data_IF_985815078163
#
_entry.id   IF_985815078163
#
_cell.length_a   1.000
_cell.length_b   1.000
_cell.length_c   1.000
_cell.angle_alpha   90.00
_cell.angle_beta   90.00
_cell.angle_gamma   90.00
#
_symmetry.space_group_name_H-M   'P 1'
#
loop_
_entity.id
_entity.type
_entity.pdbx_description
1 polymer ?
#
# COMPACT_ATOMS: atom_id res chain seq x y z
N UNK A 1 32.71 -17.25 29.92
CA UNK A 1 32.34 -18.67 30.23
C UNK A 1 31.44 -18.40 31.49
N UNK A 2 30.34 -19.58 31.07
CA UNK A 2 28.97 -19.72 32.39
C UNK A 2 28.36 -18.71 33.27
N UNK A 3 27.55 -18.41 31.78
CA UNK A 3 26.00 -18.06 32.97
C UNK A 3 25.32 -19.22 33.81
N UNK A 4 24.99 -18.93 34.72
CA UNK A 4 24.03 -20.12 35.56
C UNK A 4 22.54 -20.29 35.26
N UNK A 5 22.08 -21.01 34.08
CA UNK A 5 20.39 -21.16 34.24
C UNK A 5 19.37 -20.61 35.01
N UNK A 6 18.24 -20.01 34.18
CA UNK A 6 17.11 -19.62 35.16
C UNK A 6 16.47 -20.86 35.54
N UNK A 7 15.76 -20.91 36.63
CA UNK A 7 14.74 -22.10 36.93
C UNK A 7 13.43 -21.45 36.74
N UNK A 8 12.92 -22.48 35.49
CA UNK A 8 11.44 -22.12 35.24
C UNK A 8 10.74 -23.01 35.95
N UNK A 9 9.62 -22.41 36.86
CA UNK A 9 8.71 -22.73 37.56
C UNK A 9 7.52 -23.54 37.20
N UNK A 10 6.99 -24.88 37.25
CA UNK A 10 6.18 -25.26 36.23
C UNK A 10 4.62 -25.29 37.22
N UNK A 11 3.87 -24.54 36.98
CA UNK A 11 2.44 -24.03 37.39
C UNK A 11 1.48 -24.98 37.56
N UNK A 12 1.46 -26.09 38.38
CA UNK A 12 0.36 -26.76 38.25
C UNK A 12 -0.96 -26.32 38.46
N UNK A 13 -2.21 -26.21 38.05
CA UNK A 13 -3.28 -26.32 38.65
C UNK A 13 -4.05 -27.08 38.41
N UNK A 14 -4.13 -27.36 40.05
CA UNK A 14 -5.65 -28.71 40.36
C UNK A 14 -6.74 -27.83 40.40
N UNK A 15 -7.84 -28.56 39.78
CA UNK A 15 -9.08 -27.88 39.72
C UNK A 15 -9.99 -29.24 40.35
N UNK A 16 -10.10 -29.79 41.31
CA UNK A 16 -11.09 -30.62 42.22
C UNK A 16 -12.06 -30.78 41.01
N UNK A 17 -12.78 -32.32 41.20
CA UNK A 17 -13.95 -32.87 40.57
C UNK A 17 -15.16 -32.45 41.33
N UNK A 18 -16.43 -31.90 41.21
CA UNK A 18 -17.24 -32.07 41.66
C UNK A 18 -18.23 -32.11 40.64
N UNK A 19 -19.10 -33.74 40.47
CA UNK A 19 -19.99 -33.89 39.67
C UNK A 19 -21.34 -33.89 39.63
N UNK A 20 -22.39 -33.54 38.53
CA UNK A 20 -23.92 -33.72 38.91
C UNK A 20 -24.33 -32.96 37.49
N UNK A 21 -24.36 -34.00 36.29
CA UNK A 21 -25.66 -34.00 35.84
C UNK A 21 -26.56 -32.67 34.79
N UNK A 22 -26.55 -33.00 33.95
CA UNK A 22 -27.93 -32.62 32.67
C UNK A 22 -27.61 -31.92 31.94
N UNK A 23 -28.03 -32.05 30.49
CA UNK A 23 -28.39 -31.16 29.40
C UNK A 23 -27.06 -31.00 28.54
N UNK A 24 -26.67 -32.07 27.23
CA UNK A 24 -25.64 -31.95 26.46
C UNK A 24 -26.68 -31.28 25.21
N UNK A 25 -26.63 -29.59 25.20
CA UNK A 25 -26.38 -28.69 23.84
C UNK A 25 -25.31 -28.37 24.33
N UNK A 26 -24.86 -28.67 23.53
CA UNK A 26 -23.11 -28.51 23.54
C UNK A 26 -23.46 -27.20 22.25
N UNK A 27 -23.03 -26.20 22.86
CA UNK A 27 -23.33 -25.03 21.96
C UNK A 27 -21.62 -24.98 21.23
N UNK A 28 -21.58 -25.72 20.06
CA UNK A 28 -20.62 -26.45 19.22
C UNK A 28 -19.94 -24.89 18.71
N UNK A 29 -18.74 -24.17 19.81
CA UNK A 29 -18.30 -22.93 19.07
C UNK A 29 -17.38 -23.25 17.77
N UNK A 30 -18.10 -23.62 17.25
CA UNK A 30 -16.76 -23.29 15.72
C UNK A 30 -15.68 -22.16 16.08
N UNK A 31 -14.86 -22.43 16.30
CA UNK A 31 -13.35 -21.85 16.39
C UNK A 31 -12.64 -22.28 14.85
N UNK A 32 -13.84 -21.45 13.88
CA UNK A 32 -12.69 -20.99 12.32
C UNK A 32 -11.07 -20.72 12.55
N UNK A 33 -10.29 -21.91 11.92
CA UNK A 33 -8.98 -21.26 12.23
C UNK A 33 -8.84 -20.30 11.35
N UNK A 34 -8.26 -19.00 11.59
CA UNK A 34 -8.04 -17.70 10.58
C UNK A 34 -6.51 -18.47 10.56
N UNK A 35 -6.33 -18.30 9.02
CA UNK A 35 -5.33 -18.60 7.96
C UNK A 35 -4.77 -17.03 8.23
N UNK A 36 -3.49 -16.45 8.49
CA UNK A 36 -2.58 -15.11 8.23
C UNK A 36 -1.83 -15.77 6.66
N UNK A 37 -2.23 -14.97 5.93
CA UNK A 37 -1.59 -14.81 4.39
C UNK A 37 -0.43 -13.20 4.60
N UNK A 38 0.50 -13.94 4.80
CA UNK A 38 1.53 -12.43 4.99
C UNK A 38 2.20 -11.98 3.25
N UNK A 39 2.02 -12.47 2.14
CA UNK A 39 2.22 -12.47 1.14
C UNK A 39 1.64 -10.99 0.58
N UNK A 40 1.11 -10.25 0.81
CA UNK A 40 0.69 -9.02 0.65
C UNK A 40 2.10 -8.09 0.81
N UNK A 41 2.03 -6.72 -0.13
CA UNK A 41 2.58 -5.30 0.04
C UNK A 41 1.84 -4.58 -0.15
N UNK A 42 2.16 -3.47 0.77
CA UNK A 42 1.40 -2.02 0.75
C UNK A 42 2.09 -1.05 0.23
N UNK A 43 1.20 0.05 -0.87
CA UNK A 43 1.37 0.71 -1.84
C UNK A 43 1.61 2.41 -1.28
N UNK A 44 2.15 3.13 -0.78
CA UNK A 44 1.80 4.35 -1.29
C UNK A 44 2.08 5.35 -1.80
N UNK A 45 1.10 6.67 -2.25
CA UNK A 45 1.62 7.37 -3.64
C UNK A 45 1.63 8.66 -2.89
N UNK A 46 2.49 9.69 -3.24
CA UNK A 46 2.73 10.89 -2.67
C UNK A 46 2.94 11.57 -4.17
N UNK A 47 2.51 13.33 -4.09
CA UNK A 47 2.54 14.15 -5.37
C UNK A 47 3.12 15.39 -4.48
N UNK A 48 3.78 15.84 -5.34
CA UNK A 48 4.55 17.06 -3.98
C UNK A 48 3.38 18.33 -4.04
N UNK A 49 2.36 18.12 -5.19
CA UNK A 49 1.41 18.78 -4.33
C UNK A 49 -0.46 18.29 -5.00
N UNK A 50 -1.38 18.92 -3.50
CA UNK A 50 -2.68 18.08 -4.15
C UNK A 50 -3.26 18.88 -4.98
N UNK A 51 -3.24 19.85 -5.92
CA UNK A 51 -3.73 20.12 -7.07
C UNK A 51 -2.71 20.68 -8.19
N UNK A 52 -3.00 20.30 -9.67
CA UNK A 52 -1.80 20.78 -11.23
C UNK A 52 -2.53 21.74 -11.66
N UNK A 53 -1.94 22.34 -12.39
CA UNK A 53 -2.54 23.38 -13.48
C UNK A 53 -1.59 22.82 -14.62
N UNK A 54 -2.64 23.06 -15.85
CA UNK A 54 -1.70 22.63 -17.23
C UNK A 54 -0.79 22.86 -17.26
N UNK A 55 0.13 22.08 -17.81
CA UNK A 55 1.72 22.76 -18.33
C UNK A 55 2.65 22.62 -16.82
N UNK A 56 2.26 21.80 -15.77
CA UNK A 56 2.72 21.60 -14.49
C UNK A 56 3.52 20.21 -14.87
N UNK A 57 4.47 19.80 -14.30
CA UNK A 57 5.47 19.25 -13.95
C UNK A 57 4.76 18.40 -12.40
N UNK A 58 4.30 17.42 -12.19
CA UNK A 58 3.88 16.64 -11.02
C UNK A 58 4.90 15.80 -10.85
N UNK A 59 5.19 15.51 -9.96
CA UNK A 59 6.90 14.70 -8.95
C UNK A 59 6.03 13.54 -8.02
N UNK A 60 6.14 12.75 -8.21
CA UNK A 60 5.44 11.24 -7.98
C UNK A 60 6.60 10.72 -7.20
N UNK A 61 6.00 10.25 -5.83
CA UNK A 61 6.89 9.27 -5.13
C UNK A 61 5.82 7.90 -4.82
N UNK A 62 6.27 6.88 -5.23
CA UNK A 62 5.82 5.26 -4.33
C UNK A 62 6.49 4.70 -3.61
N UNK A 63 6.04 4.62 -2.27
CA UNK A 63 6.56 4.05 -1.32
C UNK A 63 5.88 2.69 -1.34
N UNK A 64 6.99 1.19 -1.18
CA UNK A 64 6.36 0.06 -1.33
C UNK A 64 7.04 -0.72 0.02
N UNK A 65 6.20 -1.09 0.59
CA UNK A 65 6.92 -2.07 1.71
C UNK A 65 5.84 -3.32 2.04
N UNK A 66 6.53 -4.24 2.75
CA UNK A 66 6.27 -5.24 2.93
C UNK A 66 5.38 -5.03 4.45
N UNK A 67 4.91 -6.53 4.73
CA UNK A 67 4.02 -6.67 6.45
C UNK A 67 5.05 -6.61 7.30
N UNK A 68 6.24 -6.85 7.07
CA UNK A 68 6.98 -6.20 8.23
C UNK A 68 8.06 -5.81 8.12
N UNK A 69 7.67 -4.73 7.34
CA UNK A 69 7.93 -3.45 7.46
C UNK A 69 8.99 -3.13 6.42
N UNK A 70 9.74 -4.11 5.74
CA UNK A 70 10.91 -3.83 5.39
C UNK A 70 10.09 -3.30 3.81
N UNK A 71 11.62 -2.38 3.11
CA UNK A 71 11.38 -2.31 1.29
C UNK A 71 11.01 -3.63 0.69
N UNK A 72 10.05 -2.71 0.02
CA UNK A 72 9.73 -4.04 -1.13
C UNK A 72 11.45 -3.96 -2.45
N UNK A 73 11.88 -5.15 -2.69
CA UNK A 73 12.79 -5.09 -3.02
C UNK A 73 13.08 -5.41 -4.19
N UNK A 74 11.56 -5.10 -5.35
CA UNK A 74 10.79 -5.82 -6.03
C UNK A 74 10.46 -4.90 -7.35
N UNK A 75 11.24 -4.68 -8.44
CA UNK A 75 10.57 -3.54 -9.53
C UNK A 75 9.07 -3.07 -9.68
N UNK A 76 8.60 -1.89 -9.86
CA UNK A 76 7.49 -1.20 -9.77
C UNK A 76 6.82 -1.10 -11.10
N UNK A 77 5.72 -1.33 -11.50
CA UNK A 77 5.14 -0.88 -12.72
C UNK A 77 4.11 0.11 -12.58
N UNK A 78 3.98 1.28 -12.86
CA UNK A 78 3.34 2.55 -11.92
C UNK A 78 2.78 3.32 -14.01
N UNK A 79 1.53 3.23 -13.64
CA UNK A 79 0.46 3.85 -14.63
C UNK A 79 -0.44 4.83 -13.87
N UNK A 80 -0.35 5.91 -14.78
CA UNK A 80 -1.33 7.15 -14.59
C UNK A 80 -2.58 7.11 -15.63
N UNK A 81 -3.29 7.17 -15.24
CA UNK A 81 -5.05 7.28 -16.20
C UNK A 81 -4.91 8.92 -15.82
N UNK A 82 -6.14 9.38 -16.75
CA UNK A 82 -7.04 10.27 -16.83
C UNK A 82 -8.23 9.87 -16.15
N UNK A 83 -9.19 10.67 -15.41
CA UNK A 83 -10.86 10.63 -15.07
C UNK A 83 -11.42 10.01 -15.96
N UNK A 84 -10.97 9.59 -17.28
CA UNK A 84 -11.80 8.89 -18.23
C UNK A 84 -11.20 7.65 -18.57
N UNK A 85 -10.19 7.11 -18.18
CA UNK A 85 -9.30 6.05 -18.67
C UNK A 85 -8.55 5.85 -18.92
N UNK A 86 -8.24 7.07 -20.01
CA UNK A 86 -7.12 7.12 -20.82
C UNK A 86 -5.70 7.14 -19.94
N UNK A 87 -4.48 6.32 -20.52
CA UNK A 87 -2.92 6.13 -20.35
C UNK A 87 -2.25 7.29 -20.47
N UNK A 88 -2.06 8.43 -19.65
CA UNK A 88 -1.75 9.66 -19.94
C UNK A 88 0.03 9.41 -19.55
N UNK A 89 0.46 8.59 -18.84
CA UNK A 89 1.65 7.85 -18.77
C UNK A 89 2.13 6.46 -18.08
N UNK A 90 3.03 5.94 -18.39
CA UNK A 90 3.69 4.12 -18.12
C UNK A 90 5.01 4.58 -17.56
N UNK A 91 5.57 3.72 -16.74
CA UNK A 91 6.82 2.99 -15.79
C UNK A 91 6.73 1.84 -16.29
N UNK A 92 7.24 0.68 -16.63
CA UNK A 92 7.44 -0.29 -16.38
C UNK A 92 8.88 -0.74 -15.67
N UNK A 93 8.43 -1.67 -15.03
CA UNK A 93 9.79 -2.28 -14.43
C UNK A 93 11.01 -1.23 -13.34
N UNK A 94 9.94 -0.53 -13.18
CA UNK A 94 11.34 0.56 -12.48
C UNK A 94 11.74 -0.07 -10.83
N UNK A 95 12.87 0.13 -10.86
CA UNK A 95 13.64 -0.39 -9.78
C UNK A 95 13.68 1.30 -8.82
N UNK A 96 13.11 0.47 -7.59
CA UNK A 96 12.98 1.68 -6.41
C UNK A 96 14.69 1.51 -5.18
N UNK A 97 15.12 2.62 -4.83
CA UNK A 97 15.58 2.65 -3.78
C UNK A 97 15.17 2.46 -2.07
N UNK A 98 15.26 1.04 -1.49
CA UNK A 98 14.84 1.24 -0.32
C UNK A 98 13.26 1.03 -0.89
N UNK A 99 13.12 0.57 -1.42
CA UNK A 99 11.36 0.80 -2.08
C UNK A 99 10.73 1.97 -2.39
N UNK A 100 11.35 3.05 -2.70
CA UNK A 100 11.03 4.33 -2.54
C UNK A 100 11.40 4.58 -3.93
N UNK A 101 10.41 4.48 -5.49
CA UNK A 101 10.45 4.91 -6.64
C UNK A 101 9.54 6.50 -6.62
N UNK A 102 11.05 7.28 -7.91
CA UNK A 102 10.56 8.95 -7.74
C UNK A 102 10.34 8.81 -9.19
N UNK A 103 9.66 9.70 -9.86
CA UNK A 103 9.16 9.80 -11.19
C UNK A 103 8.31 10.89 -10.85
N UNK A 104 8.52 11.61 -12.74
CA UNK A 104 8.30 12.91 -12.81
C UNK A 104 7.11 12.84 -14.22
N UNK A 105 6.18 13.81 -14.67
CA UNK A 105 5.51 14.05 -15.51
C UNK A 105 5.04 15.52 -16.18
N UNK A 106 4.99 15.98 -17.43
CA UNK A 106 4.62 17.03 -17.67
C UNK A 106 3.33 17.12 -17.86
N UNK A 107 2.36 17.47 -17.57
CA UNK A 107 0.59 17.68 -17.30
C UNK A 107 0.70 18.38 -19.28
N UNK A 108 0.16 18.22 -19.70
CA UNK A 108 -0.20 18.49 -21.12
C UNK A 108 -0.61 20.34 -20.91
N UNK A 109 -0.83 20.73 -21.61
CA UNK A 109 -0.77 22.25 -21.96
C UNK A 109 -2.25 22.30 -22.47
N UNK A 110 -3.57 21.64 -22.00
CA UNK A 110 -4.50 22.03 -22.58
C UNK A 110 -5.13 23.47 -22.38
N UNK A 111 -4.54 23.83 -23.75
CA UNK A 111 -4.86 25.21 -23.92
C UNK A 111 -6.55 25.98 -23.83
N UNK A 112 -6.99 25.89 -22.86
CA UNK A 112 -8.07 26.26 -23.04
C UNK A 112 -8.68 28.02 -22.75
N UNK A 113 -7.84 28.64 -24.36
CA UNK A 113 -8.17 29.68 -24.53
C UNK A 113 -8.60 30.23 -25.81
N UNK A 114 -9.97 30.25 -26.00
CA UNK A 114 -10.81 30.09 -27.19
C UNK A 114 -9.86 31.15 -28.44
N UNK A 115 -9.61 30.39 -29.60
CA UNK A 115 -9.74 30.60 -30.79
C UNK A 115 -10.50 31.39 -31.56
N UNK A 116 -10.45 32.74 -31.05
CA UNK A 116 -10.87 34.12 -31.70
C UNK A 116 -9.46 35.02 -32.04
N UNK A 117 -8.52 33.80 -32.51
CA UNK A 117 -7.52 34.88 -33.34
C UNK A 117 -8.12 35.52 -33.81
N UNK A 118 -8.43 36.44 -34.11
CA UNK A 118 -8.78 37.63 -35.17
C UNK A 118 -7.59 38.24 -36.28
N UNK A 119 -7.65 37.56 -37.27
CA UNK A 119 -6.27 38.19 -38.61
C UNK A 119 -6.07 39.09 -38.28
N UNK A 120 -4.78 39.65 -38.29
CA UNK A 120 -4.07 40.56 -38.44
C UNK A 120 -4.53 40.92 -39.90
N UNK A 121 -4.83 42.42 -39.72
CA UNK A 121 -4.94 43.16 -40.70
C UNK A 121 -3.82 43.14 -41.76
N UNK A 122 -3.37 42.71 -42.96
CA UNK A 122 -2.95 42.88 -44.26
C UNK A 122 -2.66 44.37 -44.39
N UNK A 123 -1.46 44.97 -43.95
CA UNK A 123 -1.64 46.57 -44.94
C UNK A 123 -0.30 46.06 -46.37
#
# INVERSE_FOLDING_TARGET
MKNPRGKSGKLRRRRGGGGGGGGEEERRRRRGGLHFNPKGSSTFLQTDRSSYLPGQVVKIRAVSVLPDGKPLQRPLNISINDPRGNLLRQWLDVEGVLGVVSTEFQLSETLLWGNGASSPPST
#
